data_IF_676146030637
#
_entry.id   IF_676146030637
#
_cell.length_a   1.000
_cell.length_b   1.000
_cell.length_c   1.000
_cell.angle_alpha   90.00
_cell.angle_beta   90.00
_cell.angle_gamma   90.00
#
_symmetry.space_group_name_H-M   'P 1'
#
loop_
_entity.id
_entity.type
_entity.pdbx_description
1 polymer ?
#
# COMPACT_ATOMS: atom_id res chain seq x y z
N UNK A 1 -18.84 -7.12 3.67
CA UNK A 1 -17.43 -7.42 3.16
C UNK A 1 -17.08 -6.95 1.97
N UNK A 2 -15.95 -6.21 2.62
CA UNK A 2 -14.89 -5.50 0.95
C UNK A 2 -13.47 -6.25 0.74
N UNK A 3 -13.50 -6.73 -0.56
CA UNK A 3 -12.58 -7.61 -0.71
C UNK A 3 -11.74 -6.90 -1.82
N UNK A 4 -10.48 -6.65 -2.46
CA UNK A 4 -10.03 -5.93 -3.32
C UNK A 4 -8.76 -7.03 -4.30
N UNK A 5 -8.26 -7.02 -4.78
CA UNK A 5 -7.16 -7.23 -5.24
C UNK A 5 -5.78 -6.77 -5.85
N UNK A 6 -4.54 -6.60 -4.74
CA UNK A 6 -3.55 -5.63 -5.24
C UNK A 6 -2.76 -6.65 -6.33
N UNK A 7 -2.13 -5.98 -7.34
CA UNK A 7 -0.89 -7.08 -8.11
C UNK A 7 0.38 -6.53 -8.45
N UNK A 8 1.26 -6.89 -7.92
CA UNK A 8 2.53 -6.18 -6.96
C UNK A 8 3.19 -7.25 -7.45
N UNK A 9 4.98 -6.63 -8.28
CA UNK A 9 5.97 -7.57 -8.64
C UNK A 9 5.64 -9.21 -8.83
N UNK A 10 4.59 -9.58 -9.50
CA UNK A 10 4.28 -10.66 -10.14
C UNK A 10 3.49 -11.76 -9.09
N UNK A 11 2.83 -10.91 -8.02
CA UNK A 11 2.38 -11.26 -6.88
C UNK A 11 0.85 -10.78 -6.82
N UNK A 12 0.04 -11.73 -6.34
CA UNK A 12 -1.68 -11.30 -5.93
C UNK A 12 -1.90 -11.25 -4.58
N UNK A 13 -2.15 -10.38 -4.23
CA UNK A 13 -2.32 -10.23 -2.74
C UNK A 13 -3.83 -10.01 -2.39
N UNK A 14 -4.93 -10.97 -1.75
CA UNK A 14 -6.17 -10.50 -1.36
C UNK A 14 -6.31 -9.39 -0.20
N UNK A 15 -6.88 -8.38 -0.12
CA UNK A 15 -6.83 -7.38 0.85
C UNK A 15 -8.20 -7.43 1.27
N UNK A 16 -8.49 -7.80 2.92
CA UNK A 16 -9.87 -7.98 2.99
C UNK A 16 -10.17 -6.59 3.75
N UNK A 17 -10.83 -5.97 4.08
CA UNK A 17 -11.40 -5.18 5.39
C UNK A 17 -11.81 -5.67 6.57
N UNK A 18 -11.27 -5.16 7.38
CA UNK A 18 -11.80 -5.51 8.55
C UNK A 18 -12.13 -4.20 9.60
N UNK A 19 -12.57 -4.32 10.67
CA UNK A 19 -12.95 -3.36 11.29
C UNK A 19 -11.75 -1.89 11.74
N UNK A 20 -10.97 -2.25 11.91
CA UNK A 20 -9.61 -1.07 12.42
C UNK A 20 -8.43 -1.40 11.08
N UNK A 21 -8.69 -1.96 10.07
CA UNK A 21 -7.74 -1.80 8.99
C UNK A 21 -7.87 -3.19 7.90
N UNK A 22 -7.20 -4.01 7.27
CA UNK A 22 -7.43 -4.60 6.76
C UNK A 22 -6.29 -6.40 7.23
N UNK A 23 -6.95 -7.19 6.29
CA UNK A 23 -5.73 -8.43 6.24
C UNK A 23 -5.22 -8.66 5.11
N UNK A 24 -4.19 -9.03 4.85
CA UNK A 24 -3.61 -8.84 3.28
C UNK A 24 -3.20 -10.24 3.17
N UNK A 25 -3.51 -10.99 2.17
CA UNK A 25 -3.78 -12.44 1.98
C UNK A 25 -1.86 -12.45 0.36
N UNK A 26 -0.98 -13.38 0.95
CA UNK A 26 -0.70 -13.48 -0.26
C UNK A 26 -0.60 -15.57 -0.03
N UNK A 27 -0.20 -15.83 -1.16
CA UNK A 27 -0.41 -17.37 -0.80
C UNK A 27 0.39 -18.10 0.47
N UNK A 28 1.37 -18.05 0.81
CA UNK A 28 1.95 -18.11 2.30
C UNK A 28 2.19 -17.01 3.42
N UNK A 29 1.90 -15.97 2.68
CA UNK A 29 1.70 -15.08 4.22
C UNK A 29 0.56 -14.45 4.38
N UNK A 30 0.37 -14.31 5.81
CA UNK A 30 -0.59 -13.18 6.24
C UNK A 30 0.06 -12.24 7.15
N UNK A 31 -0.51 -10.86 6.80
CA UNK A 31 -0.05 -9.99 7.38
C UNK A 31 -1.32 -8.95 7.39
N UNK A 32 -1.73 -8.51 8.77
CA UNK A 32 -2.77 -7.23 9.01
C UNK A 32 -2.08 -5.79 9.15
N UNK A 33 -2.55 -4.77 8.39
CA UNK A 33 -2.25 -3.67 7.98
C UNK A 33 -3.48 -2.55 8.77
N UNK A 34 -3.45 -1.49 9.26
CA UNK A 34 -3.86 -0.17 10.15
C UNK A 34 -5.10 0.40 8.64
N UNK A 35 -6.00 1.14 8.93
CA UNK A 35 -6.24 1.66 7.92
C UNK A 35 -5.96 2.34 7.02
N UNK A 36 -4.86 3.39 7.74
CA UNK A 36 -3.79 3.55 6.32
C UNK A 36 -3.41 2.28 5.41
N UNK A 37 -3.03 1.55 5.97
CA UNK A 37 -2.23 0.37 4.74
C UNK A 37 -3.94 0.03 3.89
N UNK A 38 -5.02 0.14 4.56
CA UNK A 38 -5.96 -0.31 4.03
C UNK A 38 -6.30 0.29 2.77
N UNK A 39 -6.17 1.69 3.05
CA UNK A 39 -6.49 2.86 2.05
C UNK A 39 -5.33 3.23 0.51
N UNK A 40 -4.05 2.82 0.92
CA UNK A 40 -3.03 2.81 -0.27
C UNK A 40 -2.99 1.60 -0.87
N UNK A 41 -3.70 0.22 -0.27
CA UNK A 41 -3.56 -0.58 -0.84
C UNK A 41 -4.96 -0.78 -1.85
N UNK A 42 -6.33 0.17 -1.22
CA UNK A 42 -7.51 0.50 -2.27
C UNK A 42 -7.03 1.27 -3.30
N UNK A 43 -6.33 2.11 -3.23
CA UNK A 43 -5.67 3.18 -4.25
C UNK A 43 -4.96 1.97 -5.22
N UNK A 44 -3.80 1.69 -4.97
CA UNK A 44 -3.50 0.40 -5.90
C UNK A 44 -3.95 -0.48 -6.48
N UNK A 45 -4.99 -0.91 -5.94
CA UNK A 45 -6.23 -2.05 -6.76
C UNK A 45 -7.25 -1.09 -7.79
N UNK A 46 -6.84 0.23 -7.45
CA UNK A 46 -7.41 0.77 -8.99
C UNK A 46 -6.32 1.47 -10.21
N UNK A 47 -5.39 0.82 -9.93
CA UNK A 47 -4.16 1.10 -10.53
C UNK A 47 -4.03 2.52 -10.76
N UNK A 48 -3.84 3.02 -9.52
CA UNK A 48 -2.74 4.48 -8.78
C UNK A 48 -1.31 4.12 -8.95
N UNK A 49 -0.91 5.39 -9.45
CA UNK A 49 0.83 5.24 -8.91
C UNK A 49 0.80 5.46 -7.65
N UNK A 50 2.24 5.64 -7.47
CA UNK A 50 2.56 5.87 -5.91
C UNK A 50 2.22 7.23 -5.68
N UNK A 51 2.69 8.37 -6.64
CA UNK A 51 2.41 9.95 -6.34
C UNK A 51 0.69 10.08 -7.04
N UNK A 52 -0.04 9.71 -7.38
CA UNK A 52 -1.40 9.60 -7.33
C UNK A 52 -2.03 9.50 -5.95
N UNK A 53 -1.11 8.26 -5.21
CA UNK A 53 -2.04 7.75 -4.23
C UNK A 53 -1.25 8.58 -3.22
N UNK A 54 -0.52 9.29 -2.85
CA UNK A 54 -0.19 9.83 -1.99
C UNK A 54 -0.64 11.36 -1.87
N UNK A 55 -0.65 12.02 -2.99
CA UNK A 55 -2.01 13.45 -3.19
C UNK A 55 -3.18 13.13 -2.65
N UNK A 56 -3.96 12.09 -3.22
CA UNK A 56 -5.32 11.67 -2.64
C UNK A 56 -5.65 11.48 -1.58
N UNK A 57 -4.55 11.19 -0.68
CA UNK A 57 -4.26 10.68 0.60
C UNK A 57 -3.82 11.70 1.38
N UNK A 58 -3.25 12.65 1.16
CA UNK A 58 -2.82 14.04 1.60
C UNK A 58 -4.24 14.99 1.71
N UNK A 59 -4.70 14.82 0.20
CA UNK A 59 -6.13 15.74 0.32
C UNK A 59 -7.47 14.90 1.36
N UNK A 60 -7.54 13.53 1.10
CA UNK A 60 -8.63 12.73 2.50
C UNK A 60 -8.03 13.30 3.70
N UNK A 61 -6.79 12.76 4.24
CA UNK A 61 -6.48 13.30 5.63
C UNK A 61 -6.37 14.51 6.31
N UNK A 62 -6.51 15.17 5.20
CA UNK A 62 -6.21 17.39 5.03
C UNK A 62 -4.69 17.24 5.78
N UNK A 63 -3.98 16.33 5.36
CA UNK A 63 -2.14 16.35 5.78
C UNK A 63 -1.52 16.65 4.65
N UNK A 64 0.13 17.41 5.06
CA UNK A 64 1.02 17.61 4.18
C UNK A 64 1.17 15.87 3.12
N UNK A 65 1.35 16.66 1.39
CA UNK A 65 1.75 15.51 0.74
C UNK A 65 2.96 14.87 1.18
N UNK A 66 4.14 15.93 1.69
CA UNK A 66 5.84 15.51 2.06
C UNK A 66 5.65 14.33 3.63
N UNK A 67 4.44 14.65 4.31
CA UNK A 67 4.20 13.64 5.61
C UNK A 67 3.32 12.26 4.56
N UNK A 68 2.42 12.29 3.96
CA UNK A 68 1.80 11.29 3.90
C UNK A 68 2.98 10.33 2.95
N UNK A 69 3.87 11.27 1.85
CA UNK A 69 5.04 10.56 1.49
C UNK A 69 5.75 9.49 2.22
N UNK A 70 6.40 10.24 3.13
CA UNK A 70 7.26 9.40 4.12
C UNK A 70 6.45 8.08 4.67
N UNK A 71 5.62 8.37 5.11
CA UNK A 71 4.08 7.10 5.55
C UNK A 71 4.48 6.26 4.64
N UNK A 72 3.68 6.85 3.46
CA UNK A 72 3.23 5.42 2.23
C UNK A 72 4.79 4.70 1.70
N UNK A 73 6.00 5.46 1.82
CA UNK A 73 7.17 4.83 1.44
C UNK A 73 8.21 4.09 2.44
N UNK A 74 7.54 4.81 3.95
CA UNK A 74 7.41 3.97 4.81
C UNK A 74 6.99 2.32 5.01
N UNK A 75 5.80 2.74 4.48
CA UNK A 75 4.99 1.04 3.73
C UNK A 75 5.66 0.04 3.10
N UNK A 76 5.59 0.97 2.04
CA UNK A 76 6.28 0.21 0.87
C UNK A 76 8.01 -0.16 0.72
N UNK A 77 8.31 0.16 2.01
CA UNK A 77 9.48 -0.15 2.61
C UNK A 77 9.37 -2.04 2.90
N UNK A 78 8.95 -1.81 4.35
CA UNK A 78 8.01 -3.12 4.77
C UNK A 78 7.30 -4.52 3.96
N UNK A 79 6.91 -3.48 2.69
CA UNK A 79 6.63 -4.40 1.82
C UNK A 79 7.25 -5.21 1.01
N UNK A 80 8.25 -4.39 0.94
CA UNK A 80 9.22 -5.07 0.06
C UNK A 80 10.47 -5.85 0.81
N UNK A 81 10.36 -6.05 1.96
CA UNK A 81 11.04 -7.43 2.87
C UNK A 81 10.17 -8.39 2.72
N UNK A 82 8.95 -8.18 2.56
CA UNK A 82 8.01 -9.47 2.18
C UNK A 82 8.12 -9.80 0.92
N UNK A 83 8.82 -9.22 -0.13
CA UNK A 83 9.19 -9.02 -1.60
C UNK A 83 7.65 -8.77 -2.43
N UNK A 84 6.61 -7.82 -1.93
CA UNK A 84 5.73 -7.37 -2.68
C UNK A 84 5.15 -6.10 -3.65
N UNK A 85 6.44 -5.46 -3.34
CA UNK A 85 6.18 -4.24 -3.90
C UNK A 85 7.70 -3.81 -4.85
N UNK A 86 8.39 -5.36 -4.94
CA UNK A 86 9.95 -4.94 -5.65
C UNK A 86 9.73 -4.11 -7.04
N UNK A 87 9.13 -3.33 -7.34
CA UNK A 87 9.12 -2.20 -8.36
C UNK A 87 9.40 -0.85 -7.72
N UNK A 88 9.19 -0.76 -6.57
CA UNK A 88 9.24 0.62 -5.98
C UNK A 88 10.50 0.70 -4.99
N UNK A 89 11.69 0.10 -5.23
CA UNK A 89 12.76 0.23 -4.49
C UNK A 89 12.99 1.91 -5.25
N UNK A 90 13.82 2.39 -4.62
CA UNK A 90 14.34 3.51 -5.16
C UNK A 90 15.79 3.25 -5.79
N UNK A 91 15.64 3.60 -7.02
CA UNK A 91 17.27 3.79 -7.80
C UNK A 91 18.03 4.25 -6.60
N UNK A 92 18.86 3.86 -5.79
CA UNK A 92 19.37 4.41 -5.26
C UNK A 92 20.49 5.55 -6.49
N UNK A 93 19.44 7.55 -6.51
CA UNK A 93 20.42 8.36 -6.92
C UNK A 93 21.77 8.37 -6.25
N UNK A 94 22.91 7.69 -7.07
CA UNK A 94 24.23 8.20 -7.05
C UNK A 94 24.29 9.79 -7.28
#
# INVERSE_FOLDING_TARGET
MRLFVVKTGGRTLRVRKEDFGCAILDRDLYVEGNETVYKVLELFSQGKTLEEAIHILAERENASPEEVRKDVLSLIKMFNDFGWFCEFTETEGE
#
